data_IF_044033631787
#
_entry.id   IF_044033631787
#
_cell.length_a   1.000
_cell.length_b   1.000
_cell.length_c   1.000
_cell.angle_alpha   90.00
_cell.angle_beta   90.00
_cell.angle_gamma   90.00
#
_symmetry.space_group_name_H-M   'P 1'
#
loop_
_entity.id
_entity.type
_entity.pdbx_description
1 polymer ?
#
# COMPACT_ATOMS: atom_id res chain seq x y z
N UNK A 1 -32.06 8.56 39.98
CA UNK A 1 -31.21 8.09 38.60
C UNK A 1 -31.78 6.58 38.76
N UNK A 2 -32.91 5.71 37.93
CA UNK A 2 -32.95 4.60 38.27
C UNK A 2 -32.07 3.62 38.05
N UNK A 3 -31.15 3.22 38.85
CA UNK A 3 -30.05 2.28 38.91
C UNK A 3 -30.51 0.85 38.73
N UNK A 4 -31.06 0.28 37.10
CA UNK A 4 -31.28 -1.05 37.32
C UNK A 4 -29.53 -2.04 36.93
N UNK A 5 -30.01 -3.47 37.73
CA UNK A 5 -29.11 -4.09 38.04
C UNK A 5 -28.55 -4.53 36.28
N UNK A 6 -27.13 -4.59 36.25
CA UNK A 6 -26.66 -5.13 35.03
C UNK A 6 -26.74 -6.47 34.86
N UNK A 7 -27.15 -7.03 33.95
CA UNK A 7 -27.40 -8.70 33.68
C UNK A 7 -26.30 -9.43 33.18
N UNK A 8 -25.11 -8.57 32.50
CA UNK A 8 -24.39 -9.19 32.11
C UNK A 8 -23.25 -9.09 33.62
N UNK A 9 -22.98 -8.56 34.50
CA UNK A 9 -22.18 -9.01 35.55
C UNK A 9 -20.86 -8.27 35.51
N UNK A 10 -20.74 -7.77 34.28
CA UNK A 10 -19.34 -6.66 33.29
C UNK A 10 -19.84 -5.78 32.76
N UNK A 11 -19.16 -4.75 32.52
CA UNK A 11 -19.55 -3.38 32.16
C UNK A 11 -19.30 -3.96 30.86
N UNK A 12 -20.03 -3.14 30.08
CA UNK A 12 -20.33 -3.87 28.37
C UNK A 12 -19.24 -2.91 27.36
N UNK A 13 -18.58 -1.73 27.87
CA UNK A 13 -17.12 -0.79 27.18
C UNK A 13 -16.47 -1.65 26.99
N UNK A 14 -15.56 -1.24 25.69
CA UNK A 14 -14.38 -1.90 25.98
C UNK A 14 -13.88 -0.33 25.21
N UNK A 15 -12.79 0.11 26.04
CA UNK A 15 -12.10 0.71 25.63
C UNK A 15 -10.50 -0.10 25.08
N UNK A 16 -10.01 0.66 23.85
CA UNK A 16 -8.58 0.98 23.55
C UNK A 16 -8.36 2.21 23.24
N UNK A 17 -6.84 2.65 23.65
CA UNK A 17 -6.43 3.47 23.47
C UNK A 17 -5.01 3.44 22.87
N UNK A 18 -4.94 4.79 21.70
CA UNK A 18 -3.84 4.87 21.11
C UNK A 18 -3.48 6.14 21.49
N UNK A 19 -2.12 6.69 21.95
CA UNK A 19 -1.79 7.15 22.55
C UNK A 19 -1.83 8.92 21.47
N UNK A 20 -1.72 8.71 20.12
CA UNK A 20 -1.93 10.11 18.89
C UNK A 20 -1.69 9.28 17.84
N UNK A 21 -3.03 9.69 16.98
CA UNK A 21 -3.21 9.21 16.00
C UNK A 21 -2.42 8.97 14.82
N UNK A 22 -2.33 8.06 14.12
CA UNK A 22 -1.16 7.71 12.96
C UNK A 22 -0.87 8.62 12.31
N UNK A 23 -1.55 9.32 11.83
CA UNK A 23 -1.15 10.90 10.43
C UNK A 23 -0.78 12.05 11.64
N UNK A 24 -0.42 11.83 12.85
CA UNK A 24 0.02 13.07 13.69
C UNK A 24 1.33 13.11 13.19
N UNK A 25 2.39 12.90 12.69
CA UNK A 25 3.70 12.55 12.91
C UNK A 25 4.26 13.24 11.20
N UNK A 26 3.06 13.06 10.37
CA UNK A 26 3.21 13.57 9.20
C UNK A 26 2.26 14.80 8.94
N UNK A 27 1.36 14.78 10.07
CA UNK A 27 0.75 16.24 9.24
C UNK A 27 0.69 17.59 9.09
N UNK A 28 1.89 18.03 9.51
CA UNK A 28 2.70 19.23 8.96
C UNK A 28 3.23 18.82 7.57
N UNK A 29 4.04 17.84 7.15
CA UNK A 29 4.29 17.63 5.93
C UNK A 29 2.89 17.46 4.58
N UNK A 30 1.95 16.94 5.23
CA UNK A 30 0.70 17.05 4.02
C UNK A 30 0.42 18.37 4.37
N UNK A 31 -0.14 19.48 5.19
CA UNK A 31 -0.58 20.50 4.87
C UNK A 31 0.47 21.50 4.23
N UNK A 32 1.72 21.13 4.41
CA UNK A 32 2.64 21.80 3.40
C UNK A 32 2.78 21.29 2.24
N UNK A 33 2.56 20.18 1.52
CA UNK A 33 2.64 19.47 0.52
C UNK A 33 0.91 20.00 -0.18
N UNK A 34 -0.03 19.98 0.59
CA UNK A 34 -1.44 20.42 0.02
C UNK A 34 -1.20 21.90 -0.23
N UNK A 35 -0.82 23.06 0.49
CA UNK A 35 -0.46 24.22 0.27
C UNK A 35 0.55 24.41 -1.22
N UNK A 36 1.76 24.03 -1.12
CA UNK A 36 2.40 23.59 -2.29
C UNK A 36 1.65 23.29 -3.64
N UNK A 37 0.82 22.47 -3.67
CA UNK A 37 -0.44 21.64 -4.49
C UNK A 37 -1.31 22.53 -5.19
N UNK A 38 -1.44 23.31 -4.05
CA UNK A 38 -2.39 24.40 -4.61
C UNK A 38 -2.07 25.85 -5.08
N UNK A 39 -0.89 25.58 -4.62
CA UNK A 39 0.08 27.32 -5.34
C UNK A 39 0.35 27.26 -6.91
N UNK A 40 0.86 25.61 -6.69
CA UNK A 40 1.08 24.96 -8.34
C UNK A 40 -0.33 25.13 -9.22
N UNK A 41 -1.28 24.53 -8.48
CA UNK A 41 -2.42 25.11 -9.46
C UNK A 41 -2.66 26.61 -9.75
N UNK A 42 -2.37 26.87 -8.72
CA UNK A 42 -2.53 28.68 -8.94
C UNK A 42 -2.22 29.35 -10.11
N UNK A 43 -0.69 28.98 -10.08
CA UNK A 43 0.44 29.60 -10.83
C UNK A 43 0.36 29.06 -12.15
N UNK A 44 -0.07 27.58 -12.30
CA UNK A 44 -0.30 27.35 -13.47
C UNK A 44 -1.83 27.80 -14.22
N UNK A 45 -2.75 28.16 -13.81
CA UNK A 45 -3.79 28.74 -13.94
C UNK A 45 -3.63 30.08 -14.56
N UNK A 46 -2.72 31.39 -13.43
CA UNK A 46 -1.76 32.65 -13.87
C UNK A 46 -1.35 32.99 -14.87
N UNK A 47 -0.41 31.62 -15.41
CA UNK A 47 0.40 31.68 -16.49
C UNK A 47 -0.37 30.96 -17.63
N UNK A 48 -1.44 30.64 -17.48
CA UNK A 48 -2.22 29.86 -18.68
C UNK A 48 -2.43 31.15 -20.03
N UNK A 49 -2.82 32.15 -19.20
CA UNK A 49 -3.17 33.15 -19.78
C UNK A 49 -1.58 34.29 -20.69
N UNK A 50 -1.07 34.37 -21.38
CA UNK A 50 0.28 34.86 -21.02
C UNK A 50 0.19 36.76 -21.20
N UNK A 51 0.60 37.40 -20.39
CA UNK A 51 1.00 38.61 -20.30
C UNK A 51 1.88 39.09 -21.09
N UNK A 52 1.58 40.13 -21.58
CA UNK A 52 2.95 40.89 -22.89
C UNK A 52 3.43 41.89 -21.39
N UNK A 53 4.81 41.91 -21.12
CA UNK A 53 5.22 43.05 -20.33
C UNK A 53 5.98 44.17 -21.25
N UNK A 54 5.77 45.32 -21.61
CA UNK A 54 6.22 46.13 -22.32
C UNK A 54 6.71 47.51 -21.48
N UNK A 55 8.23 47.72 -21.85
CA UNK A 55 8.89 48.98 -21.40
C UNK A 55 9.16 49.86 -22.41
N UNK A 56 8.66 51.12 -22.15
CA UNK A 56 9.28 51.95 -23.34
C UNK A 56 7.67 53.08 -23.51
N UNK A 57 8.04 53.81 -24.58
CA UNK A 57 6.72 54.42 -25.13
C UNK A 57 5.92 53.55 -26.11
N UNK A 58 4.83 53.00 -26.26
CA UNK A 58 4.15 51.97 -26.92
C UNK A 58 3.13 52.44 -27.86
N UNK A 59 2.97 52.63 -29.23
CA UNK A 59 2.03 53.24 -29.96
C UNK A 59 1.02 52.42 -29.82
N UNK A 60 -0.08 52.44 -29.23
CA UNK A 60 -0.90 50.97 -29.62
C UNK A 60 -1.74 51.06 -31.09
N UNK A 61 -1.84 49.68 -31.46
CA UNK A 61 -2.06 49.16 -32.83
C UNK A 61 -3.78 49.49 -33.41
N UNK A 62 -3.44 50.92 -33.66
CA UNK A 62 -5.15 50.96 -34.21
C UNK A 62 -5.67 50.06 -35.32
N UNK A 63 -6.61 50.29 -34.95
CA UNK A 63 -7.92 49.50 -35.69
C UNK A 63 -7.79 49.14 -36.89
N UNK A 64 -6.94 49.80 -38.00
CA UNK A 64 -7.38 49.73 -39.84
C UNK A 64 -5.74 48.51 -40.09
N UNK A 65 -4.65 48.49 -39.19
CA UNK A 65 -3.35 47.42 -39.42
C UNK A 65 -3.41 46.43 -39.06
N UNK A 66 -3.46 45.69 -40.74
CA UNK A 66 -3.59 44.18 -40.41
C UNK A 66 -2.06 44.08 -40.29
N UNK A 67 -2.38 43.44 -39.00
CA UNK A 67 -0.57 42.73 -38.44
C UNK A 67 -0.38 43.34 -36.85
N UNK A 68 -1.17 42.43 -35.56
CA UNK A 68 -0.20 43.05 -34.01
C UNK A 68 0.92 43.78 -34.61
N UNK A 69 1.78 43.85 -34.84
CA UNK A 69 3.28 44.62 -34.98
C UNK A 69 3.39 45.61 -33.92
N UNK A 70 3.55 45.61 -33.12
CA UNK A 70 3.81 46.42 -31.57
C UNK A 70 5.51 46.82 -31.97
N UNK A 71 5.60 48.24 -32.62
CA UNK A 71 6.99 49.15 -32.63
C UNK A 71 7.00 49.85 -31.28
N UNK A 72 9.06 49.51 -31.18
CA UNK A 72 9.00 50.40 -30.25
C UNK A 72 9.63 51.51 -30.53
N UNK A 73 9.12 52.68 -30.39
CA UNK A 73 9.86 53.92 -31.42
C UNK A 73 11.01 54.03 -30.16
N UNK A 74 12.63 54.14 -31.20
CA UNK A 74 13.87 54.43 -30.47
C UNK A 74 13.70 56.03 -30.26
N UNK A 75 13.75 56.35 -28.95
CA UNK A 75 13.84 57.91 -28.60
C UNK A 75 15.26 57.77 -28.31
N UNK A 76 16.36 58.58 -29.21
CA UNK A 76 17.66 59.26 -28.68
C UNK A 76 16.91 60.65 -28.56
N UNK A 77 18.14 61.18 -27.01
CA UNK A 77 17.77 62.25 -26.51
C UNK A 77 19.43 62.93 -26.51
N UNK A 78 18.95 64.19 -27.74
CA UNK A 78 19.54 64.94 -28.25
C UNK A 78 21.15 65.53 -27.63
N UNK A 79 20.62 66.02 -26.25
CA UNK A 79 21.95 66.68 -24.94
C UNK A 79 22.53 65.48 -24.71
N UNK A 80 21.64 64.35 -24.13
CA UNK A 80 22.80 62.89 -23.64
C UNK A 80 23.14 61.70 -24.08
N UNK A 81 23.21 61.61 -25.78
CA UNK A 81 22.99 60.41 -26.23
C UNK A 81 22.98 59.78 -25.83
N UNK A 82 21.92 59.35 -24.71
CA UNK A 82 21.42 58.10 -24.24
C UNK A 82 20.26 57.78 -25.53
N UNK A 83 20.13 56.50 -26.29
CA UNK A 83 19.53 55.34 -26.78
C UNK A 83 18.62 54.94 -25.72
N UNK A 84 16.96 55.18 -26.01
CA UNK A 84 15.96 54.65 -25.52
C UNK A 84 15.23 53.50 -26.17
N UNK A 85 15.61 52.42 -25.52
CA UNK A 85 15.00 51.35 -26.34
C UNK A 85 13.26 50.54 -25.63
N UNK A 86 12.78 50.43 -26.73
CA UNK A 86 11.58 50.05 -25.75
C UNK A 86 11.47 48.04 -26.32
N UNK A 87 11.23 47.34 -24.84
CA UNK A 87 11.15 45.74 -25.06
C UNK A 87 9.84 45.43 -25.03
N UNK A 88 9.81 44.32 -25.45
CA UNK A 88 8.33 43.66 -25.31
C UNK A 88 8.97 42.06 -25.08
N UNK A 89 8.74 41.63 -23.46
CA UNK A 89 8.51 40.58 -23.24
C UNK A 89 7.75 39.72 -22.18
N UNK A 90 7.32 38.50 -23.07
CA UNK A 90 6.23 37.74 -22.25
C UNK A 90 6.34 37.46 -20.75
N UNK A 91 5.99 37.69 -20.01
CA UNK A 91 6.00 37.33 -18.40
C UNK A 91 6.00 35.88 -18.55
N UNK A 92 7.42 35.14 -18.37
CA UNK A 92 7.50 33.73 -18.09
C UNK A 92 7.73 33.62 -16.71
N UNK A 93 6.72 32.19 -16.11
CA UNK A 93 7.69 31.82 -14.89
C UNK A 93 8.98 31.60 -14.93
N UNK A 94 10.43 32.10 -14.94
CA UNK A 94 11.30 31.73 -14.55
C UNK A 94 11.73 30.77 -13.39
N UNK A 95 10.75 30.22 -12.39
CA UNK A 95 11.64 29.52 -11.19
C UNK A 95 11.69 28.30 -11.79
N UNK A 96 12.56 27.47 -10.61
CA UNK A 96 12.97 25.94 -10.97
C UNK A 96 11.44 25.50 -10.59
N UNK A 97 10.76 25.03 -11.60
CA UNK A 97 9.88 24.19 -11.85
C UNK A 97 10.38 22.70 -11.70
N UNK A 98 11.53 22.17 -11.83
CA UNK A 98 12.43 20.77 -10.94
C UNK A 98 12.71 21.30 -9.85
N UNK A 99 12.89 22.07 -8.81
CA UNK A 99 12.98 21.98 -7.57
C UNK A 99 11.76 21.78 -6.68
N UNK A 100 10.30 22.34 -7.53
CA UNK A 100 8.79 22.15 -7.24
C UNK A 100 9.05 20.47 -7.01
N UNK A 101 8.68 20.19 -8.31
CA UNK A 101 8.35 18.64 -8.98
C UNK A 101 9.56 18.02 -7.99
N UNK A 102 10.61 18.16 -7.56
CA UNK A 102 11.43 17.39 -6.51
C UNK A 102 10.74 17.20 -4.99
N UNK A 103 10.11 19.05 -4.61
CA UNK A 103 9.95 18.95 -3.24
C UNK A 103 8.71 18.16 -3.39
N UNK A 104 7.75 18.31 -4.40
CA UNK A 104 6.81 17.12 -4.46
C UNK A 104 6.68 15.76 -3.76
N UNK A 105 7.37 15.69 -4.60
CA UNK A 105 8.21 13.72 -4.80
C UNK A 105 8.67 13.16 -3.54
N UNK A 106 9.70 14.28 -3.13
CA UNK A 106 10.67 13.90 -1.23
C UNK A 106 9.33 14.20 -0.75
N UNK A 107 8.46 14.78 -0.47
CA UNK A 107 7.33 15.11 0.80
C UNK A 107 6.20 14.05 0.63
N UNK A 108 6.04 13.70 -0.58
CA UNK A 108 5.46 12.37 -0.78
C UNK A 108 6.36 11.04 0.00
N UNK A 109 7.44 10.64 -0.28
CA UNK A 109 8.48 9.60 -0.21
C UNK A 109 8.53 9.56 1.10
N UNK A 110 8.98 11.21 1.71
CA UNK A 110 8.57 11.31 3.55
C UNK A 110 7.26 10.63 4.34
N UNK A 111 6.44 10.81 3.72
CA UNK A 111 5.12 10.87 4.23
C UNK A 111 4.59 9.17 4.36
N UNK A 112 5.43 8.61 3.14
CA UNK A 112 5.07 7.03 3.07
C UNK A 112 5.98 6.13 4.29
N UNK A 113 7.49 6.92 4.31
CA UNK A 113 8.34 6.65 5.67
C UNK A 113 7.23 7.12 7.08
N UNK A 114 7.26 8.04 7.18
CA UNK A 114 6.47 8.87 8.35
C UNK A 114 5.37 7.97 8.94
N UNK A 115 4.47 7.40 8.02
CA UNK A 115 3.53 6.77 7.97
C UNK A 115 3.70 5.35 8.44
N UNK A 116 4.90 4.81 7.78
CA UNK A 116 5.37 3.15 8.31
C UNK A 116 4.30 2.35 6.41
N UNK A 117 4.14 3.05 5.85
CA UNK A 117 3.00 3.10 4.80
C UNK A 117 3.75 2.66 3.68
N UNK A 118 4.31 1.03 3.05
CA UNK A 118 4.46 1.02 1.67
C UNK A 118 4.20 1.47 0.50
N UNK A 119 4.76 2.18 -0.46
CA UNK A 119 4.50 3.23 -1.40
C UNK A 119 3.95 2.09 -2.43
N UNK A 120 2.77 1.31 -2.68
CA UNK A 120 2.53 0.31 -3.48
C UNK A 120 1.53 1.39 -4.99
N UNK A 121 2.09 2.31 -5.32
CA UNK A 121 1.71 2.66 -6.54
C UNK A 121 1.80 2.11 -7.77
N UNK A 122 1.61 2.37 -8.89
CA UNK A 122 1.99 1.28 -9.81
C UNK A 122 3.22 1.73 -10.55
N UNK A 123 4.20 3.24 -10.27
CA UNK A 123 5.24 3.39 -10.76
C UNK A 123 6.43 2.90 -10.10
N UNK A 124 5.89 2.44 -8.95
CA UNK A 124 7.18 1.99 -7.63
C UNK A 124 7.20 0.56 -8.06
N UNK A 125 5.89 -0.21 -8.61
CA UNK A 125 5.36 -1.82 -8.53
C UNK A 125 5.84 -1.58 -9.99
N UNK A 126 6.16 -1.13 -11.26
CA UNK A 126 6.26 -1.01 -12.63
C UNK A 126 8.17 -1.26 -12.55
N UNK A 127 8.62 -0.68 -11.86
CA UNK A 127 10.32 -0.91 -11.85
C UNK A 127 11.04 -2.20 -11.01
N UNK A 128 9.82 -3.02 -10.40
CA UNK A 128 9.77 -4.02 -9.82
C UNK A 128 9.46 -4.75 -10.61
N UNK A 129 10.13 -6.12 -11.01
CA UNK A 129 10.02 -7.15 -12.13
C UNK A 129 8.87 -8.35 -11.33
N UNK A 130 8.83 -9.86 -11.68
CA UNK A 130 8.62 -10.74 -11.36
C UNK A 130 9.43 -10.75 -9.61
N UNK A 131 9.50 -9.70 -8.57
CA UNK A 131 9.85 -9.38 -7.46
C UNK A 131 9.38 -11.39 -6.48
N UNK A 132 10.60 -11.66 -5.72
CA UNK A 132 10.34 -12.80 -4.95
C UNK A 132 9.39 -12.81 -3.20
N UNK A 133 8.70 -13.75 -2.86
CA UNK A 133 7.77 -13.20 -2.01
C UNK A 133 8.89 -12.95 -0.94
N UNK A 134 9.63 -12.66 -0.49
CA UNK A 134 10.70 -12.52 0.16
C UNK A 134 10.88 -10.75 0.19
N UNK A 135 10.85 -10.62 -1.03
CA UNK A 135 11.30 -9.39 -1.09
C UNK A 135 10.30 -8.38 -1.04
N UNK A 136 8.87 -8.37 -1.84
CA UNK A 136 7.59 -7.92 -0.94
C UNK A 136 7.31 -7.66 0.56
N UNK A 137 7.71 -8.90 1.05
CA UNK A 137 7.84 -8.98 2.19
C UNK A 137 8.86 -7.73 3.19
N UNK A 138 10.02 -7.64 2.60
CA UNK A 138 11.02 -6.80 2.81
C UNK A 138 10.60 -5.47 2.41
N UNK A 139 9.59 -5.15 1.32
CA UNK A 139 9.03 -3.58 1.30
C UNK A 139 8.00 -3.30 2.49
N UNK A 140 7.71 -4.23 2.68
CA UNK A 140 6.43 -4.33 3.44
C UNK A 140 6.76 -4.30 4.91
N UNK A 141 7.95 -4.90 5.60
CA UNK A 141 8.61 -4.94 6.80
C UNK A 141 8.18 -3.88 7.63
N UNK A 142 7.95 -2.58 7.39
CA UNK A 142 7.84 -1.52 8.20
C UNK A 142 6.18 -1.35 8.73
N UNK A 143 5.17 -2.06 7.66
CA UNK A 143 3.93 -2.34 7.51
C UNK A 143 3.68 -3.25 8.84
N UNK A 144 4.64 -4.27 8.72
CA UNK A 144 4.62 -5.59 9.47
C UNK A 144 5.05 -5.19 11.16
N UNK A 145 6.14 -4.78 11.06
CA UNK A 145 6.50 -3.74 12.34
C UNK A 145 4.93 -3.16 12.98
N UNK A 146 4.95 -2.33 12.28
CA UNK A 146 3.83 -1.60 12.79
C UNK A 146 2.05 -2.17 13.51
N UNK A 147 1.72 -3.15 12.41
CA UNK A 147 0.73 -4.13 12.77
C UNK A 147 1.16 -4.84 14.21
N UNK A 148 2.52 -5.38 14.67
CA UNK A 148 2.49 -5.86 15.60
C UNK A 148 2.79 -5.19 16.51
N UNK A 149 3.29 -3.70 16.88
CA UNK A 149 2.99 -2.87 17.48
C UNK A 149 1.00 -2.50 18.02
N UNK A 150 0.42 -2.29 17.04
CA UNK A 150 -0.94 -2.26 17.31
C UNK A 150 -1.40 -3.20 17.71
N UNK A 151 -1.20 -4.41 17.64
CA UNK A 151 -1.76 -5.84 18.05
C UNK A 151 -1.52 -5.79 19.73
N UNK A 152 -0.50 -5.28 20.20
CA UNK A 152 -0.09 -5.00 21.90
C UNK A 152 -1.35 -4.19 22.20
N UNK A 153 -2.43 -3.70 21.37
CA UNK A 153 -3.67 -2.76 22.21
C UNK A 153 -4.77 -3.58 21.63
N UNK A 154 -5.13 -4.00 20.44
CA UNK A 154 -6.05 -4.65 19.65
C UNK A 154 -6.33 -6.04 20.47
N UNK A 155 -5.16 -6.45 20.66
CA UNK A 155 -5.09 -8.07 21.51
C UNK A 155 -6.11 -8.15 22.60
N UNK A 156 -5.62 -7.15 23.51
CA UNK A 156 -6.50 -6.86 24.92
C UNK A 156 -7.90 -6.48 24.57
N UNK A 157 -7.87 -5.95 23.68
CA UNK A 157 -9.66 -4.51 23.88
C UNK A 157 -10.33 -5.98 22.54
N UNK A 158 -9.55 -7.28 21.96
CA UNK A 158 -10.82 -8.19 21.74
C UNK A 158 -10.79 -8.73 22.65
N UNK A 159 -9.89 -9.50 23.31
CA UNK A 159 -10.18 -10.95 24.65
C UNK A 159 -11.24 -10.04 25.54
N UNK A 160 -11.33 -8.62 25.64
CA UNK A 160 -11.98 -8.20 26.44
C UNK A 160 -13.55 -8.42 25.47
N UNK A 161 -13.94 -8.12 24.47
CA UNK A 161 -14.86 -8.47 23.91
C UNK A 161 -15.72 -9.42 23.77
N UNK A 162 -14.55 -10.81 23.62
CA UNK A 162 -14.68 -12.32 24.08
C UNK A 162 -15.72 -11.94 25.00
N UNK A 163 -14.50 -11.80 26.64
CA UNK A 163 -15.38 -12.09 27.89
C UNK A 163 -16.74 -11.42 28.00
N UNK A 164 -16.40 -10.51 27.81
CA UNK A 164 -18.29 -9.57 27.58
C UNK A 164 -19.08 -10.36 27.36
N UNK A 165 -18.90 -11.18 25.70
CA UNK A 165 -19.98 -11.69 25.14
C UNK A 165 -20.12 -13.19 25.82
N UNK A 166 -18.88 -13.42 26.46
CA UNK A 166 -19.09 -14.69 27.10
C UNK A 166 -19.91 -14.77 28.27
N UNK A 167 -19.69 -13.54 28.70
CA UNK A 167 -20.42 -13.29 30.27
C UNK A 167 -22.17 -13.32 29.83
N UNK A 168 -22.33 -12.26 28.92
CA UNK A 168 -23.38 -12.49 28.57
C UNK A 168 -24.09 -13.76 27.90
N UNK A 169 -23.96 -14.50 27.14
CA UNK A 169 -24.02 -15.98 27.11
C UNK A 169 -24.28 -16.72 28.53
N UNK A 170 -23.03 -16.51 29.49
CA UNK A 170 -23.17 -17.53 30.34
C UNK A 170 -24.68 -16.96 31.87
N UNK A 171 -24.54 -15.80 31.53
CA UNK A 171 -25.57 -15.15 32.42
C UNK A 171 -26.95 -14.96 32.35
N UNK A 172 -27.31 -14.51 30.80
CA UNK A 172 -28.20 -14.20 30.41
C UNK A 172 -28.90 -15.21 29.30
N UNK A 173 -28.25 -15.91 28.52
CA UNK A 173 -29.22 -16.78 27.65
C UNK A 173 -28.81 -18.46 27.63
N UNK A 174 -27.74 -18.40 28.35
CA UNK A 174 -27.78 -20.40 28.38
C UNK A 174 -26.76 -20.33 29.72
N UNK A 175 -27.80 -20.56 30.92
CA UNK A 175 -27.16 -20.33 32.46
C UNK A 175 -26.29 -21.96 32.12
N UNK A 176 -27.28 -22.77 31.34
CA UNK A 176 -26.98 -24.46 31.91
C UNK A 176 -25.26 -25.24 31.32
N UNK A 177 -24.56 -24.46 30.76
CA UNK A 177 -23.41 -23.88 30.13
C UNK A 177 -22.38 -23.61 30.57
N UNK A 178 -23.04 -22.33 31.97
CA UNK A 178 -22.07 -21.90 32.80
C UNK A 178 -20.76 -22.32 33.02
N UNK A 179 -20.67 -23.30 33.92
CA UNK A 179 -19.26 -23.64 34.09
C UNK A 179 -18.11 -24.16 32.82
N UNK A 180 -18.65 -24.61 31.86
CA UNK A 180 -17.85 -25.18 30.37
C UNK A 180 -17.90 -23.46 29.79
N UNK A 181 -18.39 -23.01 29.67
CA UNK A 181 -18.17 -21.18 29.40
C UNK A 181 -16.90 -20.93 29.96
N UNK A 182 -17.16 -20.35 31.45
CA UNK A 182 -16.24 -19.93 32.37
C UNK A 182 -15.13 -20.52 32.44
N UNK A 183 -14.98 -21.45 31.66
CA UNK A 183 -13.75 -22.62 31.26
C UNK A 183 -12.95 -22.53 30.42
N UNK A 184 -13.45 -21.92 29.22
CA UNK A 184 -13.13 -21.98 27.93
C UNK A 184 -12.03 -20.89 27.97
N UNK A 185 -11.14 -21.30 27.50
CA UNK A 185 -9.71 -20.63 26.96
C UNK A 185 -9.78 -20.18 25.69
N UNK A 186 -9.36 -18.99 25.07
CA UNK A 186 -9.74 -18.81 23.82
C UNK A 186 -8.32 -18.14 23.46
N UNK A 187 -7.54 -18.51 21.80
CA UNK A 187 -6.73 -17.75 21.73
C UNK A 187 -7.47 -17.08 20.60
N UNK A 188 -7.23 -15.95 20.45
CA UNK A 188 -7.15 -14.52 20.04
C UNK A 188 -5.90 -14.89 18.61
N UNK A 189 -6.01 -15.18 17.19
CA UNK A 189 -4.44 -14.68 16.24
C UNK A 189 -5.29 -13.90 15.11
N UNK A 190 -4.26 -13.25 14.79
CA UNK A 190 -4.85 -12.71 13.49
C UNK A 190 -3.37 -13.14 12.53
N UNK A 191 -4.40 -13.33 11.13
CA UNK A 191 -3.72 -13.51 9.95
C UNK A 191 -2.99 -12.51 9.54
N UNK A 192 -1.98 -12.52 8.38
CA UNK A 192 -1.36 -11.61 7.19
C UNK A 192 -2.41 -11.75 5.97
N UNK A 193 -2.58 -10.53 5.66
CA UNK A 193 -4.48 -10.54 4.14
C UNK A 193 -2.32 -10.36 3.35
N UNK A 194 -1.10 -10.22 3.53
CA UNK A 194 -0.23 -10.67 2.40
C UNK A 194 -0.03 -11.51 1.69
N UNK A 195 0.32 -11.23 0.10
CA UNK A 195 0.30 -12.21 -0.58
C UNK A 195 1.60 -13.22 -0.10
N UNK A 196 1.15 -14.83 0.21
CA UNK A 196 1.87 -15.89 0.29
C UNK A 196 2.73 -16.46 -1.01
N UNK A 197 3.90 -16.51 -1.06
CA UNK A 197 4.08 -17.40 -2.12
C UNK A 197 4.20 -19.20 -2.21
N UNK A 198 3.17 -19.50 -2.05
CA UNK A 198 2.97 -21.18 -2.18
C UNK A 198 4.07 -21.69 -2.49
N UNK A 199 4.51 -21.33 -3.73
CA UNK A 199 5.63 -22.18 -4.12
C UNK A 199 7.20 -22.24 -3.43
N UNK A 200 7.55 -20.95 -3.41
CA UNK A 200 8.54 -20.64 -2.62
C UNK A 200 8.72 -21.06 -0.83
N UNK A 201 7.16 -21.26 -0.57
CA UNK A 201 7.55 -21.89 0.79
C UNK A 201 7.63 -23.26 0.90
N UNK A 202 6.79 -24.07 -0.11
CA UNK A 202 6.80 -25.26 -0.34
C UNK A 202 8.48 -26.16 -0.60
N UNK A 203 8.86 -25.15 -1.37
CA UNK A 203 10.18 -24.98 -2.22
C UNK A 203 11.32 -25.17 -1.25
N UNK A 204 11.30 -23.95 0.23
CA UNK A 204 11.94 -24.17 1.14
C UNK A 204 11.56 -25.13 2.26
N UNK A 205 10.25 -25.53 2.64
CA UNK A 205 10.02 -26.86 3.04
C UNK A 205 10.79 -28.42 2.76
N UNK A 206 10.77 -28.40 1.30
CA UNK A 206 11.53 -29.12 0.72
C UNK A 206 12.87 -29.63 0.63
N UNK A 207 13.73 -28.39 0.87
CA UNK A 207 15.28 -28.54 1.15
C UNK A 207 15.46 -28.49 2.59
N UNK A 208 14.50 -27.93 3.40
CA UNK A 208 15.24 -28.01 4.90
C UNK A 208 14.19 -29.80 5.09
N UNK A 209 13.52 -30.25 4.39
CA UNK A 209 13.59 -31.64 4.71
C UNK A 209 14.44 -32.49 3.94
N UNK A 210 15.65 -32.50 3.41
CA UNK A 210 16.83 -32.79 2.71
C UNK A 210 16.37 -33.48 1.35
N UNK A 211 15.61 -33.16 0.79
CA UNK A 211 14.80 -33.00 -0.07
C UNK A 211 14.06 -34.03 -0.17
N UNK A 212 13.54 -34.64 1.11
CA UNK A 212 12.14 -36.10 1.17
C UNK A 212 11.19 -35.19 0.93
N UNK A 213 10.29 -35.60 0.67
CA UNK A 213 8.79 -35.06 0.70
C UNK A 213 8.19 -35.11 2.03
N UNK A 214 7.68 -33.50 1.99
CA UNK A 214 7.66 -32.90 3.33
C UNK A 214 6.02 -33.40 3.82
N UNK A 215 5.23 -33.35 2.94
CA UNK A 215 3.79 -34.15 3.14
C UNK A 215 3.25 -35.20 2.34
N UNK A 216 2.96 -35.89 3.17
CA UNK A 216 2.41 -37.47 2.48
C UNK A 216 1.65 -37.66 1.26
N UNK A 217 1.76 -38.28 0.30
CA UNK A 217 1.34 -38.03 -0.79
C UNK A 217 -0.26 -38.06 -0.70
N UNK A 218 -0.86 -38.59 0.16
CA UNK A 218 -2.56 -38.08 0.41
C UNK A 218 -2.77 -36.87 1.45
N UNK A 219 -1.87 -36.33 1.72
CA UNK A 219 -2.35 -34.65 2.27
C UNK A 219 -1.91 -33.80 0.66
N UNK A 220 -1.35 -33.70 -0.37
CA UNK A 220 -1.43 -33.24 -1.61
C UNK A 220 -2.62 -33.42 -2.25
N UNK A 221 -2.35 -34.76 -2.70
CA UNK A 221 -3.65 -35.27 -3.06
C UNK A 221 -5.18 -34.61 -2.92
N UNK A 222 -5.41 -34.60 -1.31
CA UNK A 222 -6.40 -34.17 -1.05
C UNK A 222 -6.66 -32.33 -0.94
N UNK A 223 -5.60 -31.86 -0.90
CA UNK A 223 -5.49 -30.45 -1.15
C UNK A 223 -5.64 -29.99 -2.60
N UNK A 224 -5.58 -30.60 -3.59
CA UNK A 224 -5.54 -30.24 -4.89
C UNK A 224 -6.54 -30.31 -5.41
N UNK A 225 -6.71 -29.04 -6.26
CA UNK A 225 -7.93 -28.37 -7.13
C UNK A 225 -8.47 -29.57 -8.12
N UNK A 226 -7.22 -30.16 -7.99
CA UNK A 226 -7.80 -30.83 -9.86
C UNK A 226 -8.46 -32.22 -8.93
N UNK A 227 -8.62 -32.72 -7.64
CA UNK A 227 -8.89 -33.90 -7.29
C UNK A 227 -10.24 -33.82 -6.77
N UNK A 228 -11.11 -34.42 -7.70
CA UNK A 228 -12.52 -35.18 -7.00
C UNK A 228 -12.97 -34.64 -5.83
N UNK A 229 -13.70 -34.17 -5.12
CA UNK A 229 -13.87 -34.24 -3.80
C UNK A 229 -14.61 -35.41 -3.11
N UNK A 230 -13.74 -36.19 -2.41
CA UNK A 230 -14.21 -37.67 -1.58
C UNK A 230 -13.44 -38.77 -2.53
N UNK A 231 -12.40 -38.77 -3.54
CA UNK A 231 -11.94 -39.69 -4.33
C UNK A 231 -10.06 -39.81 -3.84
N UNK A 232 -9.86 -39.60 -2.90
CA UNK A 232 -9.16 -39.27 -2.38
C UNK A 232 -7.82 -40.64 -2.33
N UNK A 233 -8.83 -41.96 -2.29
CA UNK A 233 -8.03 -43.38 -2.26
C UNK A 233 -7.91 -43.44 -3.60
N UNK A 234 -9.04 -43.55 -4.76
CA UNK A 234 -8.69 -43.84 -6.19
C UNK A 234 -7.39 -43.39 -6.75
N UNK A 235 -7.50 -42.04 -6.23
CA UNK A 235 -6.63 -41.19 -6.64
C UNK A 235 -4.96 -41.62 -6.50
N UNK A 236 -4.94 -41.91 -5.32
CA UNK A 236 -3.64 -42.59 -4.94
C UNK A 236 -3.59 -43.97 -5.03
N UNK A 237 -4.51 -44.54 -5.77
CA UNK A 237 -4.12 -45.80 -6.59
C UNK A 237 -3.72 -46.04 -8.05
N UNK A 238 -4.64 -44.70 -8.18
CA UNK A 238 -3.79 -44.68 -9.62
C UNK A 238 -2.46 -44.19 -9.77
N UNK A 239 -1.95 -43.01 -8.84
CA UNK A 239 -0.53 -42.86 -8.76
C UNK A 239 0.41 -44.15 -8.09
N UNK A 240 0.25 -44.82 -7.89
CA UNK A 240 0.71 -46.57 -7.34
C UNK A 240 1.07 -46.92 -8.63
N UNK A 241 0.06 -47.32 -9.62
CA UNK A 241 0.07 -47.96 -10.95
C UNK A 241 0.89 -47.00 -11.78
N UNK A 242 0.45 -45.55 -11.65
CA UNK A 242 1.82 -44.94 -12.59
C UNK A 242 3.06 -44.95 -12.48
N UNK A 243 3.43 -45.30 -11.34
CA UNK A 243 4.53 -45.01 -10.45
C UNK A 243 5.43 -46.77 -10.37
N UNK A 244 4.37 -47.77 -10.40
CA UNK A 244 4.91 -49.12 -11.34
C UNK A 244 5.21 -49.23 -12.35
N UNK A 245 4.56 -48.92 -13.00
CA UNK A 245 4.39 -48.75 -14.89
C UNK A 245 5.98 -48.19 -14.79
N UNK A 246 6.04 -46.90 -14.47
CA UNK A 246 7.02 -46.15 -15.06
C UNK A 246 8.38 -46.71 -14.49
N UNK A 247 8.33 -47.65 -13.43
CA UNK A 247 9.44 -48.20 -12.17
C UNK A 247 9.52 -49.34 -13.77
N UNK A 248 8.39 -50.08 -14.32
CA UNK A 248 8.87 -51.11 -15.42
C UNK A 248 9.13 -50.87 -16.30
N UNK A 249 9.13 -49.76 -16.72
CA UNK A 249 9.96 -48.94 -17.70
C UNK A 249 11.56 -48.60 -17.67
N UNK A 250 10.95 -48.31 -17.22
CA UNK A 250 12.64 -48.06 -16.28
C UNK A 250 13.49 -48.94 -16.49
N UNK A 251 13.28 -49.84 -15.51
CA UNK A 251 13.89 -51.23 -15.46
C UNK A 251 13.71 -52.03 -16.91
N UNK A 252 13.33 -51.73 -18.12
CA UNK A 252 12.85 -52.66 -19.12
C UNK A 252 14.51 -51.65 -19.88
N UNK A 253 14.94 -50.43 -19.69
CA UNK A 253 15.66 -49.79 -20.96
C UNK A 253 17.08 -49.89 -19.93
N UNK A 254 16.90 -50.11 -18.48
CA UNK A 254 18.35 -51.26 -18.17
C UNK A 254 18.65 -52.07 -18.75
N UNK A 255 17.92 -52.76 -18.63
CA UNK A 255 18.49 -54.50 -19.01
C UNK A 255 17.97 -54.63 -21.05
N UNK A 256 18.31 -53.89 -21.33
CA UNK A 256 18.27 -53.42 -23.03
C UNK A 256 20.15 -52.55 -22.98
N UNK A 257 20.74 -52.30 -22.15
CA UNK A 257 21.63 -51.41 -22.32
C UNK A 257 23.17 -52.60 -21.25
N UNK A 258 22.96 -53.66 -22.20
CA UNK A 258 24.31 -54.77 -21.40
C UNK A 258 24.29 -55.48 -22.63
#
# INVERSE_FOLDING_TARGET
MRQDPNPFGLIPVVYAEIDAPVWEEVASLMDAREMRLSRLADINDYFAEPMLVTIGEVDAPNKNTVGKELQFPVQTDDLTGKTYHGDAKFLSWDQSINSTAKELEETKSEMFAGTSAPDLSFESLKGLGNLSGVARRFMMLDAEIKQRVNMRVFRPALNRCITIVQAGIANITDIRHKPQLVGARFTVTFDSILPRDPVEDANVLSIAGGGRAFNSLATVVSRSPLTPPGDIAGELQRIREDASDDAARTNAIGAVAE
#
